data_IF_171589154398
#
_entry.id   IF_171589154398
#
_cell.length_a   1.000
_cell.length_b   1.000
_cell.length_c   1.000
_cell.angle_alpha   90.00
_cell.angle_beta   90.00
_cell.angle_gamma   90.00
#
_symmetry.space_group_name_H-M   'P 1'
#
loop_
_entity.id
_entity.type
_entity.pdbx_description
1 polymer ?
#
# COMPACT_ATOMS: atom_id res chain seq x y z
N UNK A 1 52.95 49.26 3.98
CA UNK A 1 53.40 48.55 2.57
C UNK A 1 52.71 47.44 3.68
N UNK A 2 51.38 47.12 4.11
CA UNK A 2 50.58 47.10 3.74
C UNK A 2 50.01 46.07 2.81
N UNK A 3 49.62 45.01 3.20
CA UNK A 3 48.81 44.11 2.63
C UNK A 3 47.60 42.92 3.78
N UNK A 4 46.54 43.10 2.93
CA UNK A 4 45.42 42.71 3.63
C UNK A 4 44.77 41.06 3.01
N UNK A 5 44.49 40.49 4.63
CA UNK A 5 43.23 39.57 3.63
C UNK A 5 43.39 38.55 2.82
N UNK A 6 42.89 37.20 3.00
CA UNK A 6 42.08 36.13 2.35
C UNK A 6 42.32 34.92 3.35
N UNK A 7 41.71 34.54 4.47
CA UNK A 7 39.62 34.47 3.93
C UNK A 7 39.53 33.07 3.87
N UNK A 8 39.32 31.96 4.16
CA UNK A 8 38.94 30.44 3.92
C UNK A 8 38.28 29.94 5.25
N UNK A 9 36.96 30.43 4.78
CA UNK A 9 35.84 30.00 5.59
C UNK A 9 35.61 28.48 4.83
N UNK A 10 36.35 27.19 6.07
CA UNK A 10 35.60 26.33 5.58
C UNK A 10 34.41 25.83 5.46
N UNK A 11 33.22 25.79 5.00
CA UNK A 11 31.81 25.34 4.29
C UNK A 11 31.48 24.60 4.89
N UNK A 12 30.46 24.22 6.72
CA UNK A 12 29.83 23.68 7.41
C UNK A 12 28.71 23.05 6.07
N UNK A 13 28.94 21.97 5.94
CA UNK A 13 27.84 21.25 5.17
C UNK A 13 26.35 21.40 6.13
N UNK A 14 25.49 22.25 6.52
CA UNK A 14 24.10 21.72 7.13
C UNK A 14 23.80 20.44 6.09
N UNK A 15 23.91 19.38 6.78
CA UNK A 15 22.86 17.99 6.63
C UNK A 15 21.47 18.79 7.35
N UNK A 16 21.02 18.89 6.16
CA UNK A 16 19.38 18.87 6.44
C UNK A 16 18.84 17.69 6.61
N UNK A 17 18.50 18.22 8.60
CA UNK A 17 17.87 17.10 8.96
C UNK A 17 16.39 17.03 8.39
N UNK A 18 16.14 15.43 7.51
CA UNK A 18 14.92 15.24 7.53
C UNK A 18 13.68 15.56 8.49
N UNK A 19 13.02 16.47 8.51
CA UNK A 19 11.97 16.33 9.48
C UNK A 19 11.37 15.44 9.93
N UNK A 20 11.93 14.97 11.42
CA UNK A 20 11.17 13.74 12.11
C UNK A 20 9.12 13.59 11.44
N UNK A 21 9.21 12.16 11.42
CA UNK A 21 8.31 11.66 10.89
C UNK A 21 6.93 12.42 12.11
N UNK A 22 6.20 13.26 11.65
CA UNK A 22 5.07 13.73 12.17
C UNK A 22 4.37 12.94 13.07
N UNK A 23 3.97 12.82 14.21
CA UNK A 23 3.23 11.45 15.11
C UNK A 23 1.47 11.53 14.80
N UNK A 24 1.76 10.95 13.43
CA UNK A 24 -0.06 10.50 12.75
C UNK A 24 -0.34 9.22 13.31
N UNK A 25 -0.17 9.22 14.52
CA UNK A 25 -1.62 8.52 15.32
C UNK A 25 -1.93 8.67 16.57
N UNK A 26 -2.86 10.00 17.17
CA UNK A 26 -3.15 10.11 18.41
C UNK A 26 -4.10 9.19 18.44
N UNK A 27 -5.21 8.29 19.23
CA UNK A 27 -5.65 7.66 19.69
C UNK A 27 -5.98 6.47 19.69
N UNK A 28 -5.50 5.55 21.10
CA UNK A 28 -6.31 4.13 21.29
C UNK A 28 -5.61 3.16 20.60
N UNK A 29 -3.81 3.19 20.29
CA UNK A 29 -3.01 2.07 19.54
C UNK A 29 -2.32 1.70 21.19
N UNK A 30 -2.41 1.34 22.00
CA UNK A 30 -1.88 0.63 23.14
C UNK A 30 -2.00 -0.82 23.74
N UNK A 31 -1.71 -1.47 22.08
CA UNK A 31 -1.38 -2.66 22.29
C UNK A 31 0.21 -3.55 21.12
N UNK A 32 0.28 -2.68 20.62
CA UNK A 32 1.52 -3.15 19.12
C UNK A 32 2.55 -2.42 19.50
N UNK A 33 3.43 -2.13 20.93
CA UNK A 33 4.72 -1.27 20.94
C UNK A 33 5.79 -1.98 20.22
N UNK A 34 6.33 -1.81 19.40
CA UNK A 34 8.01 -2.14 18.99
C UNK A 34 7.89 -3.31 18.83
N UNK A 35 7.56 -4.48 18.48
CA UNK A 35 8.16 -5.74 18.08
C UNK A 35 8.62 -5.32 16.63
N UNK A 36 10.42 -5.70 17.28
CA UNK A 36 10.65 -5.79 15.85
C UNK A 36 10.37 -7.06 14.60
N UNK A 37 9.92 -6.30 13.85
CA UNK A 37 8.90 -7.07 12.94
C UNK A 37 9.84 -7.62 11.74
N UNK A 38 9.49 -8.74 11.21
CA UNK A 38 10.19 -9.38 9.98
C UNK A 38 10.11 -8.25 8.86
N UNK A 39 11.19 -8.33 8.33
CA UNK A 39 11.43 -7.33 7.10
C UNK A 39 10.61 -7.55 6.18
N UNK A 40 10.27 -7.35 5.36
CA UNK A 40 8.97 -7.00 4.05
C UNK A 40 7.81 -8.26 4.74
N UNK A 41 7.68 -8.47 6.19
CA UNK A 41 6.07 -9.12 5.96
C UNK A 41 5.07 -8.15 6.37
N UNK A 42 4.21 -8.37 5.67
CA UNK A 42 2.45 -7.87 6.01
C UNK A 42 2.08 -8.33 7.36
N UNK A 43 1.61 -7.79 8.24
CA UNK A 43 0.71 -8.10 9.49
C UNK A 43 -1.04 -7.09 9.60
N UNK A 44 -1.67 -8.28 9.32
CA UNK A 44 -3.35 -8.07 9.52
C UNK A 44 -3.58 -7.29 10.92
N UNK A 45 -3.93 -5.95 10.98
CA UNK A 45 -4.22 -5.46 12.03
C UNK A 45 -5.85 -6.20 12.55
N UNK A 46 -6.69 -6.26 11.60
CA UNK A 46 -8.11 -6.64 10.81
C UNK A 46 -8.31 -7.38 9.72
N UNK A 47 -9.51 -7.51 9.73
CA UNK A 47 -9.68 -8.80 8.30
C UNK A 47 -9.72 -7.59 7.43
N UNK A 48 -10.00 -6.15 7.54
CA UNK A 48 -9.74 -4.99 6.57
C UNK A 48 -8.65 -4.05 6.58
N UNK A 49 -7.78 -4.08 7.28
CA UNK A 49 -6.46 -3.12 7.51
C UNK A 49 -5.31 -4.00 8.04
N UNK A 50 -4.03 -2.84 7.14
CA UNK A 50 -2.76 -4.06 6.84
C UNK A 50 -1.75 -2.75 7.62
N UNK A 51 -0.69 -3.88 7.88
CA UNK A 51 0.75 -3.22 8.16
C UNK A 51 1.74 -3.58 7.39
N UNK A 52 2.71 -2.63 7.11
CA UNK A 52 3.53 -3.29 6.52
C UNK A 52 4.99 -2.84 7.31
N UNK A 53 5.92 -4.41 7.69
CA UNK A 53 7.18 -4.25 8.26
C UNK A 53 8.20 -3.80 7.41
N UNK A 54 8.56 -2.07 7.78
CA UNK A 54 9.53 -1.16 6.66
C UNK A 54 10.63 -1.07 7.95
N UNK A 55 12.07 -0.80 6.88
CA UNK A 55 13.06 -0.36 8.10
C UNK A 55 13.11 0.88 8.39
N UNK A 56 13.29 1.03 9.93
CA UNK A 56 13.31 1.92 10.56
C UNK A 56 14.75 3.16 11.11
N UNK A 57 14.38 3.95 11.53
CA UNK A 57 15.96 4.44 12.26
C UNK A 57 16.32 3.12 13.57
N UNK A 58 15.33 2.73 13.92
CA UNK A 58 15.85 1.53 15.25
C UNK A 58 15.80 0.22 15.19
N UNK A 59 16.01 -0.04 13.44
CA UNK A 59 15.53 -1.31 13.23
C UNK A 59 14.20 -1.44 12.84
N UNK A 60 13.48 -2.52 12.23
CA UNK A 60 12.49 -2.91 11.38
C UNK A 60 11.25 -2.24 12.33
N UNK A 61 10.23 -1.06 11.60
CA UNK A 61 9.05 -1.26 12.44
C UNK A 61 8.13 -1.32 11.25
N UNK A 62 6.90 -1.81 12.03
CA UNK A 62 5.78 -1.39 11.69
C UNK A 62 4.91 -0.23 11.19
N UNK A 63 4.81 -0.23 9.74
CA UNK A 63 4.10 0.89 9.35
C UNK A 63 2.54 0.12 9.13
N UNK A 64 1.48 0.92 9.45
CA UNK A 64 -0.23 1.39 9.40
C UNK A 64 -0.18 1.61 7.67
N UNK A 65 -0.67 0.91 6.84
CA UNK A 65 -0.48 0.86 5.38
C UNK A 65 -2.24 1.66 5.40
N UNK A 66 -3.17 1.35 5.83
CA UNK A 66 -4.54 1.16 5.76
C UNK A 66 -5.40 0.04 5.48
N UNK A 67 -6.76 0.65 4.84
CA UNK A 67 -7.60 -1.07 4.67
C UNK A 67 -7.09 -1.32 3.15
N UNK A 68 -7.04 -2.47 3.45
CA UNK A 68 -7.10 -3.61 2.15
C UNK A 68 -7.99 -2.98 0.84
N UNK A 69 -7.54 -3.76 -0.09
CA UNK A 69 -8.45 -3.13 -1.72
C UNK A 69 -9.88 -3.75 -1.00
N UNK A 70 -10.85 -3.24 -1.70
CA UNK A 70 -11.73 -3.79 -1.77
C UNK A 70 -12.23 -5.12 -2.56
N UNK A 71 -12.85 -6.19 -1.96
CA UNK A 71 -12.91 -7.74 -2.39
C UNK A 71 -11.84 -7.92 -2.00
N UNK A 72 -10.70 -7.47 -1.45
CA UNK A 72 -9.90 -8.27 -0.88
C UNK A 72 -10.09 -8.38 1.26
N UNK A 73 -9.22 -9.31 2.03
CA UNK A 73 -9.18 -9.98 3.26
C UNK A 73 -7.85 -9.80 3.81
N UNK A 74 -7.61 -9.59 4.79
CA UNK A 74 -6.38 -9.65 5.18
C UNK A 74 -6.97 -11.02 6.30
N UNK A 75 -6.24 -11.83 5.99
CA UNK A 75 -5.66 -13.22 6.94
C UNK A 75 -4.88 -13.27 7.88
N UNK A 76 -5.37 -12.81 9.06
CA UNK A 76 -4.79 -12.70 10.82
C UNK A 76 -4.07 -13.98 10.82
N UNK A 77 -4.38 -15.43 10.53
CA UNK A 77 -3.62 -16.28 10.83
C UNK A 77 -2.44 -16.80 9.83
N UNK A 78 -2.56 -16.06 8.44
CA UNK A 78 -1.67 -16.21 7.29
C UNK A 78 -0.85 -15.03 7.68
N UNK A 79 -1.27 -13.92 8.00
CA UNK A 79 -0.29 -12.52 7.63
C UNK A 79 -0.94 -12.39 6.32
N UNK A 80 -1.38 -12.34 5.42
CA UNK A 80 -1.94 -12.55 3.81
C UNK A 80 -3.22 -11.59 3.70
N UNK A 81 -2.58 -10.66 2.47
CA UNK A 81 -3.95 -10.51 1.92
C UNK A 81 -4.55 -11.74 0.82
N UNK A 82 -6.00 -11.76 1.11
CA UNK A 82 -6.32 -12.76 0.67
C UNK A 82 -7.86 -12.43 -0.55
N UNK A 83 -8.45 -12.73 -1.51
CA UNK A 83 -9.31 -12.67 -1.90
C UNK A 83 -10.59 -12.56 -1.49
N UNK A 84 -11.68 -11.68 -1.25
CA UNK A 84 -12.58 -12.13 -0.52
C UNK A 84 -13.39 -12.63 -1.70
N UNK A 85 -13.62 -13.92 -1.67
CA UNK A 85 -13.91 -14.97 -3.38
C UNK A 85 -15.63 -14.69 -3.34
N UNK A 86 -15.24 -13.54 -4.38
CA UNK A 86 -16.84 -13.52 -5.22
C UNK A 86 -17.20 -14.57 -6.05
N UNK A 87 -16.03 -15.23 -6.52
CA UNK A 87 -16.35 -16.02 -7.26
C UNK A 87 -15.28 -16.42 -7.84
N UNK A 88 -14.43 -18.49 -7.42
CA UNK A 88 -13.87 -18.89 -8.24
C UNK A 88 -13.43 -18.03 -9.68
N UNK A 89 -12.24 -17.72 -10.08
CA UNK A 89 -11.43 -17.34 -11.58
C UNK A 89 -10.17 -18.56 -11.41
N UNK A 90 -10.02 -18.54 -12.91
CA UNK A 90 -8.53 -19.12 -14.18
C UNK A 90 -8.52 -18.30 -14.86
N UNK A 91 -7.53 -17.94 -15.39
CA UNK A 91 -5.76 -17.73 -14.75
C UNK A 91 -5.68 -16.61 -13.73
N UNK A 92 -5.11 -16.27 -12.75
CA UNK A 92 -5.02 -14.65 -12.33
C UNK A 92 -4.21 -14.24 -13.59
N UNK A 93 -5.08 -12.67 -13.04
CA UNK A 93 -4.29 -11.75 -14.02
C UNK A 93 -5.89 -11.72 -14.94
N UNK A 94 -6.33 -12.63 -14.74
CA UNK A 94 -7.52 -12.61 -16.10
C UNK A 94 -8.27 -11.27 -15.34
N UNK A 95 -9.13 -10.64 -16.53
CA UNK A 95 -10.63 -9.73 -16.26
C UNK A 95 -11.62 -10.11 -16.38
N UNK A 96 -12.19 -10.15 -15.36
CA UNK A 96 -13.72 -10.18 -15.76
C UNK A 96 -14.92 -9.32 -15.75
N UNK A 97 -15.84 -9.11 -15.95
CA UNK A 97 -16.66 -8.05 -16.33
C UNK A 97 -18.05 -8.17 -15.05
N UNK A 98 -18.39 -7.00 -14.88
CA UNK A 98 -19.56 -7.44 -14.06
C UNK A 98 -20.82 -7.78 -15.27
N UNK A 99 -21.85 -8.04 -14.93
CA UNK A 99 -23.20 -7.99 -15.59
C UNK A 99 -23.57 -7.03 -16.29
N UNK A 100 -23.43 -5.71 -16.00
CA UNK A 100 -23.88 -4.45 -16.34
C UNK A 100 -22.31 -3.80 -17.28
N UNK A 101 -21.45 -4.58 -17.33
CA UNK A 101 -20.63 -3.86 -18.51
C UNK A 101 -19.75 -2.85 -18.34
N UNK A 102 -20.34 -2.31 -16.33
CA UNK A 102 -19.75 -1.25 -16.01
C UNK A 102 -18.61 -1.20 -15.28
N UNK A 103 -18.44 -2.33 -14.42
CA UNK A 103 -17.34 -2.78 -13.48
C UNK A 103 -16.79 -4.05 -13.90
N UNK A 104 -15.35 -3.82 -13.29
CA UNK A 104 -14.54 -5.23 -13.66
C UNK A 104 -13.96 -5.47 -12.21
N UNK A 105 -13.45 -6.68 -12.50
CA UNK A 105 -12.70 -7.85 -11.41
C UNK A 105 -11.03 -8.10 -12.05
N UNK A 106 -10.65 -8.31 -11.13
CA UNK A 106 -9.35 -9.15 -11.69
C UNK A 106 -9.23 -10.09 -11.06
N UNK A 107 -8.90 -11.64 -11.74
CA UNK A 107 -8.79 -12.91 -10.85
C UNK A 107 -7.58 -12.46 -10.39
N UNK A 108 -7.19 -12.91 -8.62
CA UNK A 108 -5.91 -13.17 -8.13
C UNK A 108 -6.10 -14.46 -7.06
N UNK A 109 -5.29 -15.06 -6.77
CA UNK A 109 -5.35 -16.17 -5.97
C UNK A 109 -6.64 -17.27 -6.03
N UNK A 110 -6.83 -17.21 -6.98
CA UNK A 110 -8.44 -17.96 -7.59
C UNK A 110 -9.30 -17.28 -7.09
N UNK A 111 -9.82 -15.91 -6.81
CA UNK A 111 -11.07 -15.33 -6.32
C UNK A 111 -10.78 -13.98 -7.13
N UNK A 112 -12.12 -13.59 -7.71
CA UNK A 112 -12.58 -12.32 -8.18
C UNK A 112 -12.32 -11.06 -7.49
N UNK A 113 -11.59 -10.01 -7.76
CA UNK A 113 -11.31 -8.71 -6.81
C UNK A 113 -11.51 -7.93 -7.69
N UNK A 114 -12.88 -6.97 -6.72
CA UNK A 114 -13.12 -5.89 -7.41
C UNK A 114 -12.22 -4.37 -7.68
N UNK A 115 -12.14 -4.12 -9.04
CA UNK A 115 -11.28 -3.40 -9.22
C UNK A 115 -12.20 -1.87 -9.12
N UNK A 116 -13.23 -2.24 -9.34
CA UNK A 116 -14.39 -0.84 -9.17
C UNK A 116 -15.21 -0.68 -10.72
N UNK A 117 -15.27 0.62 -11.06
CA UNK A 117 -16.40 1.22 -12.29
C UNK A 117 -15.35 0.82 -13.33
N UNK A 118 -15.42 1.25 -14.22
CA UNK A 118 -14.82 1.20 -15.66
C UNK A 118 -14.78 2.87 -16.14
N UNK A 119 -14.08 2.94 -16.91
CA UNK A 119 -13.57 4.67 -16.88
C UNK A 119 -15.10 5.19 -18.12
N UNK A 120 -15.12 6.51 -17.44
CA UNK A 120 -16.20 6.86 -18.23
C UNK A 120 -15.92 6.91 -19.86
N UNK A 121 -16.99 6.83 -21.11
CA UNK A 121 -17.06 6.22 -22.39
C UNK A 121 -16.04 4.93 -22.85
N UNK A 122 -16.18 3.68 -21.36
CA UNK A 122 -15.39 2.52 -21.68
C UNK A 122 -16.86 1.38 -21.45
N UNK A 123 -17.01 0.47 -21.91
CA UNK A 123 -17.45 -0.93 -21.18
C UNK A 123 -16.73 -1.80 -21.18
N UNK A 124 -16.71 -2.91 -20.09
CA UNK A 124 -16.58 -3.84 -19.95
C UNK A 124 -17.01 -5.23 -20.83
N UNK A 125 -16.24 -6.00 -21.61
CA UNK A 125 -17.41 -6.74 -22.33
C UNK A 125 -15.88 -7.75 -22.69
N UNK A 126 -16.32 -9.51 -22.15
CA UNK A 126 -15.58 -10.50 -22.74
C UNK A 126 -14.38 -10.32 -22.04
N UNK A 127 -13.86 -9.81 -20.83
CA UNK A 127 -12.91 -9.38 -20.08
C UNK A 127 -12.14 -8.18 -20.93
N UNK A 128 -12.64 -7.87 -21.99
CA UNK A 128 -11.50 -6.15 -22.31
C UNK A 128 -13.02 -5.29 -22.36
N UNK A 129 -11.91 -4.29 -21.54
CA UNK A 129 -12.14 -2.88 -21.23
C UNK A 129 -12.45 -2.25 -22.94
N UNK A 130 -13.56 -1.61 -23.29
CA UNK A 130 -13.47 -1.46 -24.70
C UNK A 130 -14.29 0.11 -24.60
N UNK A 131 -13.96 1.00 -25.91
CA UNK A 131 -14.52 1.93 -25.73
C UNK A 131 -16.10 2.33 -25.78
N UNK A 132 -16.84 2.71 -25.46
CA UNK A 132 -18.82 2.77 -25.87
C UNK A 132 -18.55 3.85 -27.19
N UNK A 133 -19.37 3.07 -28.34
CA UNK A 133 -19.51 4.00 -29.38
C UNK A 133 -20.81 4.59 -29.13
#
# INVERSE_FOLDING_TARGET
>A
MQFSLLGLLASAAVVSAVPAPDQYYSGNLLKRQISTCEANTIYCNSSDTFSLCAPGPNGNQEVFFGSVADGTYCDESENKIRANNYGDCSPDGQLFCDISGTAFYECDQGGLIYFGPVAAGTTCVDGTIVATN
#
